data_IF_240774874817
#
_entry.id   IF_240774874817
#
_cell.length_a   1.000
_cell.length_b   1.000
_cell.length_c   1.000
_cell.angle_alpha   90.00
_cell.angle_beta   90.00
_cell.angle_gamma   90.00
#
_symmetry.space_group_name_H-M   'P 1'
#
loop_
_entity.id
_entity.type
_entity.pdbx_description
1 polymer ?
#
# COMPACT_ATOMS: atom_id res chain seq x y z
N UNK A 1 6.71 4.26 -16.41
CA UNK A 1 5.91 5.67 -16.50
C UNK A 1 4.33 4.97 -16.66
N UNK A 2 3.82 4.19 -17.38
CA UNK A 2 2.19 3.35 -17.60
C UNK A 2 2.27 3.17 -17.20
N UNK A 3 2.54 2.60 -15.67
CA UNK A 3 2.48 1.62 -14.11
C UNK A 3 2.18 2.48 -13.34
N UNK A 4 2.95 3.80 -13.31
CA UNK A 4 3.02 5.00 -12.66
C UNK A 4 1.02 5.95 -12.64
N UNK A 5 1.03 5.83 -14.02
CA UNK A 5 -0.10 6.26 -14.35
C UNK A 5 -1.41 5.61 -13.60
N UNK A 6 -1.51 4.15 -14.06
CA UNK A 6 -2.22 2.98 -13.23
C UNK A 6 -2.53 3.11 -12.03
N UNK A 7 -1.21 3.56 -11.59
CA UNK A 7 -1.18 3.52 -9.98
C UNK A 7 -1.72 4.62 -9.30
N UNK A 8 -1.47 5.75 -9.97
CA UNK A 8 -1.68 6.83 -9.29
C UNK A 8 -3.04 7.85 -9.58
N UNK A 9 -3.28 7.50 -10.91
CA UNK A 9 -4.37 8.13 -11.94
C UNK A 9 -5.38 6.94 -12.08
N UNK A 10 -5.23 5.94 -12.27
CA UNK A 10 -6.35 5.61 -13.13
C UNK A 10 -6.91 4.28 -11.83
N UNK A 11 -6.35 3.85 -11.46
CA UNK A 11 -6.91 3.09 -10.18
C UNK A 11 -7.49 3.60 -9.06
N UNK A 12 -7.25 5.01 -8.88
CA UNK A 12 -8.03 5.78 -7.50
C UNK A 12 -9.62 5.93 -8.34
N UNK A 13 -9.51 6.62 -9.69
CA UNK A 13 -10.79 6.91 -10.20
C UNK A 13 -11.44 5.75 -10.66
N UNK A 14 -10.86 4.56 -10.86
CA UNK A 14 -11.87 3.10 -11.05
C UNK A 14 -12.73 2.42 -10.01
N UNK A 15 -11.76 3.04 -8.15
CA UNK A 15 -12.06 2.28 -7.55
C UNK A 15 -12.99 3.45 -6.54
N UNK A 16 -12.98 4.80 -7.02
CA UNK A 16 -13.81 5.40 -6.47
C UNK A 16 -15.08 5.33 -7.64
N UNK A 17 -14.77 5.42 -8.71
CA UNK A 17 -16.19 4.66 -9.51
C UNK A 17 -17.38 3.95 -8.92
N UNK A 18 -16.49 2.59 -8.52
CA UNK A 18 -16.99 1.73 -7.96
C UNK A 18 -18.04 1.61 -6.54
N UNK A 19 -17.32 2.97 -5.83
CA UNK A 19 -18.13 3.71 -4.61
C UNK A 19 -18.74 3.74 -4.94
N UNK A 20 -18.97 4.95 -5.82
CA UNK A 20 -20.04 5.81 -6.18
C UNK A 20 -21.40 5.06 -6.93
N UNK A 21 -21.05 4.26 -7.43
CA UNK A 21 -22.43 3.47 -7.91
C UNK A 21 -22.64 1.84 -7.30
N UNK A 22 -22.01 1.65 -6.32
CA UNK A 22 -22.61 0.61 -5.45
C UNK A 22 -22.05 -0.35 -6.03
N UNK A 23 -20.89 -0.41 -7.07
CA UNK A 23 -20.53 -1.80 -7.61
C UNK A 23 -18.97 -2.28 -7.34
N UNK A 24 -19.27 -2.85 -6.02
CA UNK A 24 -18.23 -3.29 -5.42
C UNK A 24 -17.13 -3.90 -6.97
N UNK A 25 -17.54 -4.75 -7.84
CA UNK A 25 -16.97 -5.14 -8.78
C UNK A 25 -15.70 -4.26 -9.51
N UNK A 26 -16.24 -3.05 -9.35
CA UNK A 26 -14.99 -1.96 -10.07
C UNK A 26 -14.09 -2.05 -9.46
N UNK A 27 -14.72 -1.41 -7.87
CA UNK A 27 -13.18 -2.00 -6.62
C UNK A 27 -12.25 -3.16 -6.50
N UNK A 28 -12.75 -4.29 -6.65
CA UNK A 28 -11.95 -5.06 -6.87
C UNK A 28 -11.66 -4.99 -7.76
N UNK A 29 -11.33 -4.96 -9.29
CA UNK A 29 -10.81 -4.89 -10.33
C UNK A 29 -9.67 -3.76 -10.16
N UNK A 30 -10.17 -3.09 -9.51
CA UNK A 30 -8.92 -1.73 -9.04
C UNK A 30 -7.97 -2.35 -8.66
N UNK A 31 -8.32 -3.09 -7.04
CA UNK A 31 -7.19 -3.98 -6.44
C UNK A 31 -6.57 -4.85 -7.31
N UNK A 32 -7.51 -5.61 -7.86
CA UNK A 32 -6.77 -7.02 -8.67
C UNK A 32 -5.59 -6.31 -9.70
N UNK A 33 -6.05 -5.08 -10.12
CA UNK A 33 -4.77 -4.28 -11.01
C UNK A 33 -3.65 -4.13 -10.06
N UNK A 34 -3.74 -3.82 -8.64
CA UNK A 34 -2.64 -3.32 -8.15
C UNK A 34 -1.74 -4.50 -7.71
N UNK A 35 -2.48 -5.87 -7.73
CA UNK A 35 -1.52 -6.89 -7.14
C UNK A 35 -0.64 -7.56 -8.09
N UNK A 36 -1.63 -7.37 -9.60
CA UNK A 36 -0.80 -7.81 -10.98
C UNK A 36 0.59 -6.99 -11.70
N UNK A 37 0.23 -5.65 -10.67
CA UNK A 37 1.42 -4.77 -11.41
C UNK A 37 2.55 -4.89 -9.73
N UNK A 38 3.94 -5.20 -10.68
CA UNK A 38 5.32 -5.31 -9.80
C UNK A 38 5.06 -4.49 -8.78
N UNK A 39 5.70 -4.86 -7.61
CA UNK A 39 6.20 -3.28 -6.47
C UNK A 39 6.74 -2.16 -7.26
N UNK A 40 6.61 -1.40 -6.78
CA UNK A 40 7.14 0.22 -7.27
C UNK A 40 9.08 0.02 -6.49
N UNK A 41 9.67 0.38 -7.79
CA UNK A 41 10.92 0.39 -6.76
C UNK A 41 11.43 1.87 -6.80
N UNK A 42 11.18 2.02 -5.16
CA UNK A 42 11.54 3.29 -4.55
C UNK A 42 12.31 3.75 -2.84
N UNK A 43 12.81 4.36 -2.62
CA UNK A 43 13.65 4.22 -0.97
C UNK A 43 13.23 4.03 -0.02
N UNK A 44 11.53 4.21 0.38
CA UNK A 44 10.65 3.52 0.88
C UNK A 44 10.78 1.98 1.00
N UNK A 45 10.48 1.42 -0.17
CA UNK A 45 10.33 -0.12 -0.80
C UNK A 45 11.49 -0.68 0.03
N UNK A 46 12.87 0.07 -0.88
CA UNK A 46 13.85 -0.36 -0.34
C UNK A 46 14.13 -0.30 0.90
N UNK A 47 14.27 0.42 1.49
CA UNK A 47 14.24 0.47 3.50
C UNK A 47 13.36 -0.81 3.53
N UNK A 48 12.67 -0.77 3.61
CA UNK A 48 11.58 -2.36 4.17
C UNK A 48 12.68 -3.51 3.93
N UNK A 49 12.70 -3.79 2.27
CA UNK A 49 13.46 -5.06 1.98
C UNK A 49 14.93 -5.41 2.70
N UNK A 50 15.67 -4.07 2.90
CA UNK A 50 16.52 -4.30 3.97
C UNK A 50 16.55 -4.52 5.38
N UNK A 51 15.32 -4.53 5.56
CA UNK A 51 14.60 -4.64 6.94
C UNK A 51 13.93 -6.26 6.82
N UNK A 52 14.19 -6.78 5.55
CA UNK A 52 13.62 -8.40 5.70
C UNK A 52 12.14 -8.16 5.09
N UNK A 53 11.16 -7.32 4.58
CA UNK A 53 10.42 -7.19 4.19
C UNK A 53 10.33 -6.69 2.78
N UNK A 54 9.60 -7.93 1.92
CA UNK A 54 9.82 -6.96 0.44
C UNK A 54 8.29 -7.56 0.01
N UNK A 55 7.72 -6.23 -0.47
CA UNK A 55 7.37 -5.92 -1.68
C UNK A 55 6.99 -6.94 -2.97
N UNK A 56 5.70 -7.70 -3.08
CA UNK A 56 5.85 -8.77 -4.98
C UNK A 56 5.14 -8.04 -5.46
N UNK A 57 4.02 -6.92 -4.82
CA UNK A 57 3.24 -6.01 -5.99
C UNK A 57 3.30 -4.50 -5.46
N UNK A 58 2.33 -3.88 -6.48
CA UNK A 58 2.06 -2.32 -6.37
C UNK A 58 1.25 -2.37 -5.37
N UNK A 59 0.52 -3.01 -4.99
CA UNK A 59 -0.53 -2.73 -3.79
C UNK A 59 -0.06 -3.01 -2.21
N UNK A 60 1.23 -4.00 -2.44
CA UNK A 60 1.97 -3.88 -0.74
C UNK A 60 2.74 -2.68 -0.80
N UNK A 61 3.83 -2.62 -1.86
CA UNK A 61 4.26 -1.50 -2.34
C UNK A 61 3.86 0.58 -1.81
N UNK A 62 2.46 0.15 -2.54
CA UNK A 62 1.90 1.41 -1.67
C UNK A 62 1.22 1.22 -0.11
N UNK A 63 1.11 0.07 0.10
CA UNK A 63 0.54 0.10 1.42
C UNK A 63 1.68 0.45 2.21
N UNK A 64 3.21 -0.32 2.04
CA UNK A 64 4.35 0.53 2.39
C UNK A 64 4.40 1.84 3.04
N UNK A 65 4.19 2.35 1.62
CA UNK A 65 4.43 3.95 1.26
C UNK A 65 3.68 4.63 2.46
N UNK A 66 2.23 4.40 2.10
CA UNK A 66 1.13 4.91 3.17
C UNK A 66 1.28 4.51 4.90
N UNK A 67 2.00 3.17 5.69
CA UNK A 67 2.08 3.11 6.32
C UNK A 67 3.92 3.99 6.75
N UNK A 68 5.04 3.83 6.02
CA UNK A 68 6.17 4.95 6.35
C UNK A 68 5.55 6.11 6.60
N UNK A 69 5.14 6.72 5.39
CA UNK A 69 4.28 8.51 5.59
C UNK A 69 3.57 8.56 6.81
N UNK A 70 2.41 7.69 7.11
CA UNK A 70 1.13 8.16 7.76
C UNK A 70 1.11 7.63 9.22
N UNK A 71 2.57 6.96 9.81
CA UNK A 71 2.52 5.84 11.19
C UNK A 71 3.85 6.62 11.45
N UNK A 72 4.60 5.49 10.67
CA UNK A 72 5.98 5.26 11.18
C UNK A 72 6.39 7.04 11.34
N UNK A 73 6.76 7.77 10.31
CA UNK A 73 7.22 9.27 10.68
C UNK A 73 6.77 9.75 11.13
N UNK A 74 5.68 9.78 12.12
CA UNK A 74 4.52 10.01 12.47
C UNK A 74 4.69 9.38 14.11
N UNK A 75 5.47 8.35 14.20
CA UNK A 75 6.03 8.28 15.78
C UNK A 75 4.41 7.40 16.39
N UNK A 76 3.73 7.37 15.19
CA UNK A 76 2.64 6.86 15.78
C UNK A 76 2.36 5.20 15.59
N UNK A 77 3.32 4.43 16.34
CA UNK A 77 3.56 3.32 16.84
C UNK A 77 2.35 2.59 17.60
N UNK A 78 2.02 3.55 18.92
CA UNK A 78 1.07 2.92 19.63
C UNK A 78 -0.45 2.71 18.74
N UNK A 79 -0.73 3.44 17.65
CA UNK A 79 -2.07 2.84 17.07
C UNK A 79 -2.12 2.51 15.73
N UNK A 80 -0.96 2.11 15.55
CA UNK A 80 -0.50 1.20 14.32
C UNK A 80 -0.62 0.09 14.83
N UNK A 81 -1.39 -0.76 14.13
CA UNK A 81 -1.86 -2.11 14.27
C UNK A 81 -0.18 -2.91 14.35
N UNK A 82 0.59 -2.98 12.97
CA UNK A 82 1.89 -3.66 13.23
C UNK A 82 3.00 -3.25 13.98
N UNK A 83 3.17 -1.89 14.29
CA UNK A 83 3.51 -1.17 15.84
C UNK A 83 3.00 -2.11 17.09
N UNK A 84 2.17 -2.10 16.86
CA UNK A 84 1.26 -2.63 18.28
C UNK A 84 1.83 -3.85 18.63
N UNK A 85 1.54 -4.94 17.32
CA UNK A 85 1.82 -6.20 17.71
C UNK A 85 3.40 -6.52 17.58
N UNK A 86 4.32 -5.98 17.14
CA UNK A 86 5.73 -5.50 17.54
C UNK A 86 6.22 -5.33 18.93
N UNK A 87 5.50 -4.25 19.61
CA UNK A 87 5.37 -4.04 20.77
C UNK A 87 5.06 -4.81 21.84
N UNK A 88 3.66 -5.72 21.36
CA UNK A 88 3.87 -6.76 22.58
C UNK A 88 4.62 -8.25 22.60
N UNK A 89 5.23 -8.45 21.46
CA UNK A 89 6.49 -9.75 21.39
C UNK A 89 7.87 -9.58 21.79
N UNK A 90 7.87 -7.93 22.41
CA UNK A 90 9.00 -7.49 23.55
C UNK A 90 8.42 -6.95 24.95
N UNK A 91 7.27 -7.01 24.74
CA UNK A 91 7.43 -6.97 26.62
C UNK A 91 6.73 -8.10 27.28
#
# INVERSE_FOLDING_TARGET
>A
FIQHLIINAIVPIKFLYGKKTLNENHCDTALQWMEEIKAEINSTVSFWKKNGLTAQNALQSQAMLNLTKNYCQAHRCLTCVIGNHILQQHA
#
